data_IF_439832529766
#
_entry.id   IF_439832529766
#
_cell.length_a   1.000
_cell.length_b   1.000
_cell.length_c   1.000
_cell.angle_alpha   90.00
_cell.angle_beta   90.00
_cell.angle_gamma   90.00
#
_symmetry.space_group_name_H-M   'P 1'
#
loop_
_entity.id
_entity.type
_entity.pdbx_description
1 polymer ?
#
# COMPACT_ATOMS: atom_id res chain seq x y z
N UNK A 1 -5.92 -3.60 2.92
CA UNK A 1 -4.98 -3.36 3.55
C UNK A 1 -4.18 -4.46 4.68
N UNK A 2 -4.94 -4.46 5.45
CA UNK A 2 -4.95 -5.35 6.78
C UNK A 2 -3.88 -6.92 6.39
N UNK A 3 -4.34 -7.01 5.87
CA UNK A 3 -4.13 -8.74 5.12
C UNK A 3 -3.33 -9.01 4.80
N UNK A 4 -2.48 -7.32 3.60
CA UNK A 4 -1.25 -7.21 2.50
C UNK A 4 -0.31 -7.03 3.78
N UNK A 5 -0.52 -6.55 4.63
CA UNK A 5 -0.17 -5.33 5.59
C UNK A 5 0.69 -6.42 6.74
N UNK A 6 -0.01 -8.09 6.99
CA UNK A 6 0.79 -8.59 7.50
C UNK A 6 1.40 -10.08 6.79
N UNK A 7 1.15 -10.11 5.34
CA UNK A 7 1.87 -10.87 4.67
C UNK A 7 3.37 -10.78 4.41
N UNK A 8 3.37 -8.90 3.93
CA UNK A 8 4.69 -8.08 3.88
C UNK A 8 5.32 -8.41 5.72
N UNK A 9 4.84 -8.13 6.29
CA UNK A 9 5.32 -7.75 7.45
C UNK A 9 5.87 -9.37 8.49
N UNK A 10 4.87 -10.14 7.87
CA UNK A 10 5.30 -11.46 8.64
C UNK A 10 6.82 -12.01 7.52
N UNK A 11 6.39 -11.72 6.03
CA UNK A 11 7.73 -12.11 5.58
C UNK A 11 9.37 -11.31 5.16
N UNK A 12 8.86 -10.28 6.35
CA UNK A 12 10.39 -9.51 6.57
C UNK A 12 10.69 -10.13 8.13
N UNK A 13 9.61 -10.45 8.88
CA UNK A 13 9.90 -10.81 10.22
C UNK A 13 10.66 -12.59 10.02
N UNK A 14 10.38 -12.96 8.99
CA UNK A 14 11.37 -14.42 8.75
C UNK A 14 12.72 -13.78 8.28
N UNK A 15 13.46 -13.04 8.28
CA UNK A 15 14.62 -13.03 7.92
C UNK A 15 15.27 -11.98 9.11
N UNK A 16 14.24 -11.55 10.23
CA UNK A 16 14.89 -11.49 11.18
C UNK A 16 15.50 -12.53 12.43
N UNK A 17 16.75 -12.44 12.68
CA UNK A 17 17.19 -13.21 13.88
C UNK A 17 17.40 -12.66 14.65
N UNK A 18 17.98 -11.59 14.84
CA UNK A 18 18.40 -10.69 16.64
C UNK A 18 17.08 -9.63 16.37
N UNK A 19 16.75 -9.33 18.20
CA UNK A 19 16.25 -8.21 17.77
C UNK A 19 16.80 -6.88 17.81
N UNK A 20 17.84 -7.29 17.37
CA UNK A 20 18.54 -5.47 17.02
C UNK A 20 17.68 -5.28 15.70
N UNK A 21 17.72 -6.34 14.84
CA UNK A 21 17.13 -6.45 13.17
C UNK A 21 15.83 -5.94 13.12
N UNK A 22 14.95 -6.03 14.36
CA UNK A 22 13.50 -5.49 14.18
C UNK A 22 13.16 -3.67 13.68
N UNK A 23 14.70 -3.29 14.47
CA UNK A 23 13.89 -1.65 13.69
C UNK A 23 14.53 -1.47 12.64
N UNK A 24 15.50 -2.49 11.94
CA UNK A 24 15.20 -2.29 10.10
C UNK A 24 14.51 -3.07 9.69
N UNK A 25 13.85 -4.21 10.01
CA UNK A 25 12.68 -4.56 9.68
C UNK A 25 11.06 -3.62 9.41
N UNK A 26 10.97 -2.99 10.80
CA UNK A 26 10.20 -2.19 10.67
C UNK A 26 10.51 -1.10 9.52
N UNK A 27 11.28 -0.32 9.52
CA UNK A 27 11.81 0.54 8.47
C UNK A 27 11.19 0.08 7.58
N UNK A 28 11.81 -0.86 7.04
CA UNK A 28 11.68 -1.51 5.65
C UNK A 28 10.19 -1.76 5.22
N UNK A 29 9.21 -2.57 5.91
CA UNK A 29 7.71 -2.21 6.15
C UNK A 29 7.19 -1.30 6.15
N UNK A 30 7.72 -0.30 6.86
CA UNK A 30 7.16 1.48 6.73
C UNK A 30 7.35 1.70 5.47
N UNK A 31 8.72 1.65 4.60
CA UNK A 31 8.86 2.26 3.15
C UNK A 31 8.28 1.70 2.08
N UNK A 32 7.36 0.91 2.29
CA UNK A 32 6.56 -0.18 1.07
C UNK A 32 5.42 0.23 1.34
N UNK A 33 4.86 -0.08 2.70
CA UNK A 33 3.65 0.53 2.99
C UNK A 33 2.77 1.22 2.79
N UNK A 34 3.49 2.27 3.85
CA UNK A 34 3.27 3.47 4.07
C UNK A 34 1.77 4.24 3.49
N UNK A 35 2.58 4.44 2.32
CA UNK A 35 1.91 4.96 0.86
C UNK A 35 0.60 4.71 0.47
N UNK A 36 0.48 3.03 0.16
CA UNK A 36 -0.36 2.55 -0.15
C UNK A 36 -1.77 2.46 0.86
N UNK A 37 -1.39 2.12 1.94
CA UNK A 37 -2.49 2.12 3.25
C UNK A 37 -3.00 3.83 3.49
N UNK A 38 -2.30 4.92 3.24
CA UNK A 38 -2.97 6.04 3.23
C UNK A 38 -3.70 6.35 1.84
N UNK A 39 -2.90 5.77 0.71
CA UNK A 39 -3.85 6.35 -0.41
C UNK A 39 -5.06 5.53 -0.43
N UNK A 40 -5.49 4.14 0.31
CA UNK A 40 -6.81 3.56 0.21
C UNK A 40 -7.92 4.45 1.45
N UNK A 41 -7.11 5.17 2.47
CA UNK A 41 -8.00 5.81 3.56
C UNK A 41 -8.62 7.36 2.07
N UNK A 42 -7.56 8.20 1.56
CA UNK A 42 -7.63 9.20 0.59
C UNK A 42 -8.95 8.81 -0.48
N UNK A 43 -8.70 7.86 -1.00
CA UNK A 43 -9.10 7.12 -1.88
C UNK A 43 -10.73 6.27 -1.54
N UNK A 44 -10.70 5.90 -0.92
CA UNK A 44 -12.42 5.31 -0.08
C UNK A 44 -12.92 6.75 0.08
N UNK A 45 -12.94 7.84 0.82
CA UNK A 45 -13.22 8.95 0.87
C UNK A 45 -13.88 9.92 -0.44
N UNK A 46 -12.90 10.15 -1.81
CA UNK A 46 -13.40 10.32 -2.57
C UNK A 46 -14.35 9.33 -3.21
N UNK A 47 -13.95 7.86 -3.05
CA UNK A 47 -15.45 7.10 -3.73
C UNK A 47 -16.67 7.41 -2.94
N UNK A 48 -16.70 7.73 -1.72
CA UNK A 48 -17.61 8.20 -1.46
C UNK A 48 -18.42 9.27 -1.73
N UNK A 49 -17.72 10.41 -1.66
CA UNK A 49 -18.25 11.88 -2.54
C UNK A 49 -18.45 11.12 -4.17
N UNK A 50 -17.96 10.68 -4.77
CA UNK A 50 -18.31 10.10 -6.11
C UNK A 50 -19.80 9.25 -6.12
N UNK A 51 -19.90 8.71 -4.98
CA UNK A 51 -21.26 7.75 -5.23
C UNK A 51 -22.70 8.53 -4.92
N UNK A 52 -22.15 9.86 -3.88
CA UNK A 52 -23.02 10.67 -3.39
C UNK A 52 -22.93 12.09 -4.06
N UNK A 53 -22.45 12.17 -5.59
CA UNK A 53 -22.43 13.03 -6.53
C UNK A 53 -22.13 14.27 -5.86
N UNK A 54 -21.18 14.24 -5.24
CA UNK A 54 -20.62 15.06 -4.78
C UNK A 54 -19.20 15.48 -5.25
N UNK A 55 -18.51 14.40 -5.57
CA UNK A 55 -17.10 14.71 -5.73
C UNK A 55 -16.96 16.07 -7.66
N UNK A 56 -16.09 16.71 -7.08
CA UNK A 56 -15.86 18.02 -7.84
C UNK A 56 -15.40 17.59 -9.26
N UNK A 57 -15.94 18.06 -10.23
CA UNK A 57 -15.97 17.95 -12.34
C UNK A 57 -16.25 16.57 -12.31
N UNK A 58 -16.96 15.65 -11.36
CA UNK A 58 -18.32 14.37 -11.71
C UNK A 58 -19.55 14.83 -11.34
N UNK A 59 -20.38 15.27 -10.34
CA UNK A 59 -21.19 15.72 -9.70
C UNK A 59 -22.06 15.02 -10.67
N UNK A 60 -23.34 15.35 -11.36
CA UNK A 60 -24.22 14.24 -12.14
C UNK A 60 -23.83 13.78 -13.27
N UNK A 61 -22.75 13.98 -13.86
CA UNK A 61 -22.44 13.50 -15.03
C UNK A 61 -22.41 12.16 -14.81
N UNK A 62 -23.21 11.35 -15.02
CA UNK A 62 -23.10 9.92 -14.91
C UNK A 62 -22.10 8.98 -15.57
N UNK A 63 -22.34 9.86 -16.90
CA UNK A 63 -21.06 9.51 -17.94
C UNK A 63 -19.60 9.14 -17.18
N UNK A 64 -19.27 10.05 -17.23
CA UNK A 64 -18.40 10.70 -15.78
C UNK A 64 -17.73 9.48 -15.08
N UNK A 65 -19.22 9.51 -14.01
CA UNK A 65 -18.84 8.64 -13.18
C UNK A 65 -18.96 7.18 -13.47
N UNK A 66 -19.40 6.38 -14.25
CA UNK A 66 -19.17 5.13 -15.02
C UNK A 66 -18.03 4.76 -15.53
N UNK A 67 -17.13 5.81 -16.42
CA UNK A 67 -16.10 6.16 -16.74
C UNK A 67 -14.86 5.26 -14.99
N UNK A 68 -15.20 6.24 -13.95
CA UNK A 68 -14.34 6.09 -12.94
C UNK A 68 -14.23 4.54 -12.55
N UNK A 69 -15.73 4.67 -11.96
CA UNK A 69 -16.28 3.49 -11.52
C UNK A 69 -15.46 2.30 -12.09
N UNK A 70 -15.40 1.94 -13.84
CA UNK A 70 -15.06 0.60 -14.42
C UNK A 70 -13.58 1.05 -14.29
N UNK A 71 -12.52 1.70 -13.63
CA UNK A 71 -11.02 1.68 -13.57
C UNK A 71 -11.00 1.90 -12.23
N UNK A 72 -11.40 2.56 -11.08
CA UNK A 72 -11.07 3.24 -9.89
C UNK A 72 -10.30 2.29 -9.33
N UNK A 73 -11.30 0.68 -9.07
CA UNK A 73 -10.67 -0.40 -8.05
C UNK A 73 -9.00 -0.98 -8.85
N UNK A 74 -8.51 -1.06 -9.81
CA UNK A 74 -7.88 -1.86 -10.13
C UNK A 74 -6.67 -1.57 -9.45
N UNK A 75 -6.28 -0.66 -9.09
CA UNK A 75 -4.94 -0.21 -8.09
C UNK A 75 -4.91 -1.23 -6.93
N UNK A 76 -6.04 -1.54 -6.64
CA UNK A 76 -6.15 -2.20 -5.36
C UNK A 76 -6.29 -3.77 -5.68
N UNK A 77 -6.58 -4.16 -6.83
CA UNK A 77 -7.16 -5.60 -7.02
C UNK A 77 -5.91 -5.78 -7.89
N UNK A 78 -5.40 -5.56 -8.66
CA UNK A 78 -3.76 -5.42 -9.34
C UNK A 78 -2.57 -5.21 -8.78
N UNK A 79 -2.78 -4.85 -7.52
CA UNK A 79 -1.19 -5.02 -6.97
C UNK A 79 -0.52 -6.24 -7.05
N UNK A 80 0.89 -5.71 -6.99
CA UNK A 80 1.56 -6.65 -7.16
C UNK A 80 2.51 -6.73 -5.85
N UNK A 81 1.82 -7.64 -4.59
CA UNK A 81 2.19 -7.82 -3.41
C UNK A 81 3.22 -8.41 -3.25
N UNK A 82 3.58 -9.59 -4.40
CA UNK A 82 5.23 -10.01 -3.87
C UNK A 82 6.36 -9.34 -4.38
N UNK A 83 5.94 -8.48 -5.34
CA UNK A 83 7.55 -7.54 -5.77
C UNK A 83 7.27 -6.32 -4.52
N UNK A 84 5.99 -5.86 -3.29
CA UNK A 84 6.12 -5.34 -2.35
C UNK A 84 7.44 -6.18 -1.06
N UNK A 85 6.92 -7.69 -1.09
CA UNK A 85 8.16 -8.27 -0.55
C UNK A 85 9.13 -8.24 -0.97
N UNK A 86 9.30 -8.27 -1.83
CA UNK A 86 11.00 -7.89 -2.83
C UNK A 86 11.37 -6.78 -2.63
N UNK A 87 10.81 -6.08 -2.98
CA UNK A 87 11.28 -4.19 -2.27
C UNK A 87 11.50 -4.22 -0.95
N UNK A 88 10.61 -4.93 0.27
CA UNK A 88 11.37 -4.48 1.38
C UNK A 88 12.29 -5.51 2.05
N UNK A 89 12.45 -6.36 1.15
CA UNK A 89 13.51 -7.21 2.06
C UNK A 89 14.77 -6.45 1.01
N UNK A 90 14.95 -5.96 0.16
CA UNK A 90 15.98 -5.38 -0.15
C UNK A 90 15.96 -4.04 0.25
N UNK A 91 15.09 -3.28 1.13
CA UNK A 91 15.58 -2.30 1.69
C UNK A 91 16.17 -2.53 3.27
N UNK A 92 15.31 -3.92 3.69
CA UNK A 92 15.95 -4.08 4.88
C UNK A 92 17.55 -4.74 4.77
N UNK A 93 17.70 -5.47 3.55
CA UNK A 93 19.14 -5.92 3.65
C UNK A 93 20.22 -4.92 3.77
N UNK A 94 19.42 -3.67 2.60
CA UNK A 94 20.26 -2.54 2.40
C UNK A 94 20.97 -1.76 3.97
N UNK A 95 20.33 -1.72 4.47
CA UNK A 95 19.85 -1.07 5.96
C UNK A 95 21.01 -1.72 6.44
N UNK A 96 21.20 -3.45 6.73
CA UNK A 96 21.40 -4.00 7.31
C UNK A 96 22.97 -3.74 6.67
N UNK A 97 23.50 -3.71 5.55
CA UNK A 97 25.30 -3.62 5.51
C UNK A 97 25.28 -2.07 5.34
N UNK A 98 24.88 -0.95 6.06
CA UNK A 98 24.85 0.10 6.06
C UNK A 98 25.84 0.43 7.74
N UNK A 99 25.10 -0.72 8.43
CA UNK A 99 25.71 -0.77 9.90
C UNK A 99 27.22 -1.67 10.07
N UNK A 100 27.98 -2.08 9.30
CA UNK A 100 28.66 -2.67 8.80
C UNK A 100 29.40 -2.35 7.93
#
# INVERSE_FOLDING_TARGET
MAIEDAYVLASLLADVHHASDLKGAFEAFEKVRLYRTQKVVATSHEAGKLYDFELPGYEDDVKKIAKNLQKRMRWIWEEDLEQEVADAKLFFQTAAKQKY
#
